data_IF_800998677391
#
_entry.id   IF_800998677391
#
_cell.length_a   1.000
_cell.length_b   1.000
_cell.length_c   1.000
_cell.angle_alpha   90.00
_cell.angle_beta   90.00
_cell.angle_gamma   90.00
#
_symmetry.space_group_name_H-M   'P 1'
#
loop_
_entity.id
_entity.type
_entity.pdbx_description
1 polymer ?
#
# COMPACT_ATOMS: atom_id res chain seq x y z
N UNK A 1 14.30 -9.85 25.07
CA UNK A 1 13.35 -8.97 25.47
C UNK A 1 12.38 -9.42 24.38
N UNK A 2 10.92 -9.26 24.77
CA UNK A 2 10.23 -8.92 23.63
C UNK A 2 9.96 -7.34 23.41
N UNK A 3 9.54 -7.37 21.78
CA UNK A 3 9.07 -5.99 21.29
C UNK A 3 8.08 -5.95 20.81
N UNK A 4 6.59 -5.06 20.55
CA UNK A 4 6.12 -5.14 19.72
C UNK A 4 6.42 -4.22 18.38
N UNK A 5 5.99 -5.11 17.20
CA UNK A 5 6.20 -4.48 16.25
C UNK A 5 5.22 -4.33 15.27
N UNK A 6 5.29 -3.77 14.16
CA UNK A 6 3.78 -3.91 14.07
C UNK A 6 4.59 -3.97 12.11
N UNK A 7 4.45 -4.68 11.40
CA UNK A 7 4.51 -5.00 9.40
C UNK A 7 3.46 -4.47 8.84
N UNK A 8 3.61 -3.56 8.05
CA UNK A 8 2.75 -3.24 6.90
C UNK A 8 3.07 -3.51 5.60
N UNK A 9 2.20 -4.84 4.94
CA UNK A 9 2.63 -4.75 3.65
C UNK A 9 1.98 -4.58 2.26
N UNK A 10 2.36 -3.57 1.39
CA UNK A 10 1.35 -3.08 0.76
C UNK A 10 1.16 -3.69 -0.45
N UNK A 11 0.75 -4.74 -1.20
CA UNK A 11 0.40 -5.63 -2.70
C UNK A 11 -1.23 -5.16 -2.86
N UNK A 12 -1.90 -6.28 -3.51
CA UNK A 12 -2.88 -5.45 -4.23
C UNK A 12 -3.95 -5.18 -3.39
N UNK A 13 -4.06 -5.71 -2.22
CA UNK A 13 -5.03 -5.82 -0.81
C UNK A 13 -3.72 -5.35 0.49
N UNK A 14 -3.53 -3.91 1.05
CA UNK A 14 -2.78 -3.60 1.93
C UNK A 14 -3.23 -4.62 3.03
N UNK A 15 -2.20 -5.54 4.15
CA UNK A 15 -2.56 -5.47 5.07
C UNK A 15 -1.38 -5.47 6.17
N UNK A 16 -1.83 -5.69 7.75
CA UNK A 16 -0.54 -5.08 8.57
C UNK A 16 -0.47 -6.42 9.70
N UNK A 17 0.79 -6.76 10.04
CA UNK A 17 1.01 -7.44 10.91
C UNK A 17 1.24 -6.86 12.70
N UNK A 18 0.76 -7.26 13.22
CA UNK A 18 1.13 -6.94 14.64
C UNK A 18 1.85 -8.15 15.15
N UNK A 19 3.26 -7.75 16.12
CA UNK A 19 4.03 -9.08 16.13
C UNK A 19 4.33 -8.20 18.01
N UNK A 20 3.74 -9.14 18.87
CA UNK A 20 3.77 -8.95 20.03
C UNK A 20 4.54 -9.78 20.67
N UNK A 21 6.28 -9.60 21.07
CA UNK A 21 6.79 -11.08 21.53
C UNK A 21 6.89 -10.59 23.10
N UNK A 22 6.38 -8.69 23.73
CA UNK A 22 6.53 -9.11 25.41
C UNK A 22 5.72 -9.84 25.94
N UNK A 23 4.59 -10.54 25.56
CA UNK A 23 3.94 -11.71 26.19
C UNK A 23 4.34 -13.06 25.80
N UNK A 24 4.98 -13.46 25.24
CA UNK A 24 5.12 -14.36 24.34
C UNK A 24 4.92 -13.89 22.79
N UNK A 25 4.53 -15.40 22.50
CA UNK A 25 4.19 -15.32 20.97
C UNK A 25 3.02 -15.17 20.08
N UNK A 26 2.28 -13.87 20.35
CA UNK A 26 1.08 -13.18 19.85
C UNK A 26 1.34 -12.36 18.27
N UNK A 27 0.91 -13.05 17.30
CA UNK A 27 0.81 -12.58 15.77
C UNK A 27 -0.54 -12.37 15.08
N UNK A 28 -0.88 -11.06 15.05
CA UNK A 28 -1.84 -11.07 14.62
C UNK A 28 -1.86 -10.35 12.99
N UNK A 29 -2.89 -10.32 12.07
CA UNK A 29 -2.81 -9.69 11.06
C UNK A 29 -4.39 -9.34 10.24
N UNK A 30 -4.31 -8.26 9.79
CA UNK A 30 -5.80 -7.69 9.43
C UNK A 30 -5.42 -6.97 7.78
N UNK A 31 -6.89 -7.25 6.62
CA UNK A 31 -6.47 -6.51 5.82
C UNK A 31 -7.09 -4.88 5.95
N UNK A 32 -6.13 -4.29 5.67
CA UNK A 32 -6.30 -2.59 6.00
C UNK A 32 -7.20 -2.05 4.96
N UNK A 33 -7.21 -2.66 3.60
CA UNK A 33 -7.83 -1.96 2.54
C UNK A 33 -7.30 -2.06 0.94
N UNK A 34 -7.44 -1.46 -0.13
CA UNK A 34 -6.71 -1.69 -1.14
C UNK A 34 -5.54 -0.74 -1.25
N UNK A 35 -4.24 -1.36 -1.60
CA UNK A 35 -3.09 -1.23 -2.39
C UNK A 35 -2.78 -0.78 -3.22
N UNK A 36 -1.82 -1.73 -4.58
CA UNK A 36 -1.86 -1.15 -5.26
C UNK A 36 -2.90 -1.32 -6.59
N UNK A 37 -4.21 -2.54 -5.96
CA UNK A 37 -4.78 -2.51 -6.52
C UNK A 37 -5.84 -1.98 -7.91
N UNK A 38 -5.94 -0.20 -7.07
CA UNK A 38 -6.87 0.27 -7.49
C UNK A 38 -5.56 1.58 -8.62
N UNK A 39 -4.36 1.65 -8.50
CA UNK A 39 -3.46 2.06 -9.32
C UNK A 39 -3.36 1.14 -9.96
N UNK A 40 -3.34 0.04 -10.16
CA UNK A 40 -3.17 -1.12 -11.99
C UNK A 40 -4.25 -0.95 -12.34
N UNK A 41 -5.50 -0.81 -11.62
CA UNK A 41 -6.56 -0.49 -12.28
C UNK A 41 -6.84 0.58 -13.45
N UNK A 42 -6.37 1.51 -12.52
CA UNK A 42 -6.39 2.84 -13.22
C UNK A 42 -5.28 3.26 -14.56
N UNK A 43 -4.04 2.55 -14.12
CA UNK A 43 -3.12 2.14 -15.17
C UNK A 43 -3.93 1.24 -16.28
N UNK A 44 -4.14 0.55 -16.08
CA UNK A 44 -4.47 -0.18 -17.42
C UNK A 44 -5.72 0.52 -17.97
N UNK A 45 -7.24 1.38 -17.51
CA UNK A 45 -7.65 2.51 -18.09
C UNK A 45 -7.39 3.21 -18.75
N UNK A 46 -6.09 3.58 -18.67
CA UNK A 46 -5.55 4.97 -19.49
C UNK A 46 -4.39 4.87 -20.29
N UNK A 47 -3.50 3.77 -19.82
CA UNK A 47 -2.52 3.28 -20.41
C UNK A 47 -2.29 2.09 -21.52
N UNK A 48 -3.23 0.70 -20.59
CA UNK A 48 -3.41 -0.26 -21.16
C UNK A 48 -2.57 -1.64 -21.06
N UNK A 49 -1.70 -0.73 -20.02
CA UNK A 49 -0.90 -1.64 -19.47
C UNK A 49 -1.38 -2.17 -17.64
N UNK A 50 -0.99 -3.54 -17.32
CA UNK A 50 -1.56 -4.16 -16.26
C UNK A 50 -1.54 -3.68 -14.93
N UNK A 51 -0.09 -2.96 -14.63
CA UNK A 51 0.33 -1.95 -13.84
C UNK A 51 1.15 -0.82 -14.56
N UNK A 52 1.81 0.28 -13.56
CA UNK A 52 2.48 1.41 -13.70
C UNK A 52 4.42 0.39 -13.47
N UNK A 53 4.49 -0.11 -14.82
CA UNK A 53 5.77 -0.06 -14.46
C UNK A 53 7.27 0.72 -14.11
N UNK A 54 7.88 0.85 -12.70
CA UNK A 54 8.72 1.67 -12.60
C UNK A 54 8.01 2.87 -11.93
N UNK A 55 6.56 3.26 -12.07
CA UNK A 55 6.06 4.38 -11.82
C UNK A 55 6.04 5.47 -13.06
N UNK A 56 6.27 4.82 -14.15
CA UNK A 56 6.88 5.61 -15.31
C UNK A 56 5.76 7.10 -15.89
N UNK A 57 4.34 6.26 -15.71
CA UNK A 57 2.90 7.22 -15.67
C UNK A 57 2.93 8.01 -14.47
N UNK A 58 2.84 7.58 -13.18
CA UNK A 58 2.93 8.51 -12.10
C UNK A 58 3.69 9.61 -12.18
N UNK A 59 5.13 9.39 -12.27
CA UNK A 59 5.90 10.02 -12.80
C UNK A 59 5.63 11.13 -13.68
N UNK A 60 5.02 10.96 -15.02
CA UNK A 60 4.56 11.70 -15.83
C UNK A 60 3.46 12.61 -15.37
N UNK A 61 2.88 12.42 -14.18
CA UNK A 61 1.93 13.67 -13.65
C UNK A 61 2.56 14.32 -12.41
N UNK A 62 1.60 15.37 -12.54
CA UNK A 62 1.55 16.63 -11.72
C UNK A 62 0.95 16.86 -10.91
N UNK A 63 1.07 17.24 -9.90
CA UNK A 63 0.70 18.08 -8.50
C UNK A 63 -0.31 18.87 -8.68
N UNK A 64 -1.30 18.48 -8.03
CA UNK A 64 -2.56 19.94 -8.27
C UNK A 64 -2.85 20.26 -7.30
N UNK A 65 -2.32 21.31 -6.99
CA UNK A 65 -1.96 21.90 -5.23
C UNK A 65 -3.16 22.32 -4.95
N UNK A 66 -4.22 22.59 -5.74
CA UNK A 66 -6.07 22.71 -5.03
C UNK A 66 -6.87 21.53 -4.77
N UNK A 67 -6.25 20.60 -4.99
CA UNK A 67 -6.54 19.13 -4.25
C UNK A 67 -5.50 18.90 -3.07
N UNK A 68 -4.53 19.29 -3.53
CA UNK A 68 -3.49 18.83 -2.54
C UNK A 68 -3.77 19.77 -1.08
N UNK A 69 -4.46 21.06 -1.23
CA UNK A 69 -4.82 21.35 0.23
C UNK A 69 -6.00 21.47 -0.03
N UNK A 70 -7.25 20.63 -0.31
CA UNK A 70 -8.79 20.94 -0.34
C UNK A 70 -8.53 19.96 1.34
#
# INVERSE_FOLDING_TARGET
AGALRWVLNIGGISNVSRLDLRTGSDVRGWDCGPGNALMDYWCHQHTGQPYDDGGRWAASGQVIPALLTA
#
